data_IF_038086637512
#
_entry.id   IF_038086637512
#
_cell.length_a   1.000
_cell.length_b   1.000
_cell.length_c   1.000
_cell.angle_alpha   90.00
_cell.angle_beta   90.00
_cell.angle_gamma   90.00
#
_symmetry.space_group_name_H-M   'P 1'
#
loop_
_entity.id
_entity.type
_entity.pdbx_description
1 polymer ?
#
# COMPACT_ATOMS: atom_id res chain seq x y z
N UNK A 1 -3.26 -10.40 3.45
CA UNK A 1 -4.25 -10.05 2.57
C UNK A 1 -5.27 -9.07 2.76
N UNK A 2 -5.99 -8.23 2.00
CA UNK A 2 -6.57 -7.23 2.61
C UNK A 2 -7.02 -6.37 1.31
N UNK A 3 -7.85 -5.17 1.49
CA UNK A 3 -8.52 -4.71 0.10
C UNK A 3 -7.89 -3.11 0.33
N UNK A 4 -7.79 -3.02 -1.26
CA UNK A 4 -6.47 -1.79 -1.11
C UNK A 4 -7.85 -0.92 -2.15
N UNK A 5 -8.51 0.24 -1.45
CA UNK A 5 -9.07 1.73 -1.85
C UNK A 5 -7.96 2.67 -2.25
N UNK A 6 -8.34 3.15 -3.15
CA UNK A 6 -7.55 4.08 -4.06
C UNK A 6 -9.01 5.69 -3.95
N UNK A 7 -8.38 7.00 -3.64
CA UNK A 7 -9.28 7.73 -4.13
C UNK A 7 -8.78 9.05 -4.45
N UNK A 8 -8.94 10.01 -4.83
CA UNK A 8 -8.34 11.42 -5.85
C UNK A 8 -7.37 11.84 -4.67
N UNK A 9 -7.46 11.52 -3.31
CA UNK A 9 -6.59 12.37 -2.29
C UNK A 9 -5.87 11.13 -1.31
N UNK A 10 -6.37 9.85 -1.24
CA UNK A 10 -5.76 9.41 -0.16
C UNK A 10 -5.87 7.34 -0.97
N UNK A 11 -4.90 6.64 -0.47
CA UNK A 11 -4.84 5.51 -0.63
C UNK A 11 -5.41 4.89 1.22
N UNK A 12 -6.26 3.85 0.59
CA UNK A 12 -6.17 3.29 1.83
C UNK A 12 -6.23 1.43 1.93
N UNK A 13 -5.23 0.80 2.59
CA UNK A 13 -5.42 -0.40 3.18
C UNK A 13 -5.79 -1.26 4.24
N UNK A 14 -6.65 -1.95 3.98
CA UNK A 14 -7.71 -2.53 5.21
C UNK A 14 -7.46 -4.21 5.00
N UNK A 15 -6.42 -4.50 5.82
CA UNK A 15 -6.01 -6.10 6.08
C UNK A 15 -7.34 -6.90 6.48
N UNK A 16 -7.51 -8.29 5.98
CA UNK A 16 -9.06 -9.59 6.15
C UNK A 16 -8.62 -9.45 7.71
N UNK A 17 -7.36 -9.86 8.28
CA UNK A 17 -7.13 -10.00 9.67
C UNK A 17 -7.15 -8.17 10.42
N UNK A 18 -8.23 -8.31 11.42
CA UNK A 18 -8.40 -7.24 12.57
C UNK A 18 -7.42 -7.72 13.70
N UNK A 19 -6.02 -8.09 13.48
CA UNK A 19 -5.12 -8.46 14.59
C UNK A 19 -4.59 -7.37 15.40
N UNK A 20 -3.99 -6.46 14.36
CA UNK A 20 -3.96 -5.32 15.02
C UNK A 20 -5.14 -3.94 15.38
N UNK A 21 -4.03 -2.98 15.75
CA UNK A 21 -5.40 -2.27 17.19
C UNK A 21 -5.57 -1.33 16.32
N UNK A 22 -5.15 -1.20 15.00
CA UNK A 22 -5.30 -0.29 13.69
C UNK A 22 -5.58 -0.45 12.50
N UNK A 23 -6.82 -0.80 12.10
CA UNK A 23 -7.71 -1.79 11.32
C UNK A 23 -7.56 -0.91 9.78
N UNK A 24 -6.98 0.31 9.34
CA UNK A 24 -7.03 0.64 8.36
C UNK A 24 -5.80 1.28 8.25
N UNK A 25 -4.66 1.04 7.50
CA UNK A 25 -3.80 2.38 7.03
C UNK A 25 -4.56 3.06 6.17
N UNK A 26 -3.87 4.57 6.08
CA UNK A 26 -4.54 5.51 5.64
C UNK A 26 -3.56 6.27 4.91
N UNK A 27 -3.21 6.39 3.72
CA UNK A 27 -1.85 7.40 2.89
C UNK A 27 -2.26 8.24 2.38
N UNK A 28 -2.06 9.64 2.61
CA UNK A 28 -2.46 10.19 1.43
C UNK A 28 -1.39 10.36 0.61
N UNK A 29 -2.21 10.44 -0.82
CA UNK A 29 -1.49 10.54 -2.18
C UNK A 29 -0.03 11.87 -2.66
N UNK A 30 -0.20 12.66 -1.30
CA UNK A 30 1.07 13.91 -1.76
C UNK A 30 2.20 13.74 -0.88
N UNK A 31 1.83 12.47 0.21
CA UNK A 31 3.26 12.01 0.95
C UNK A 31 4.15 10.82 0.18
N UNK A 32 3.35 10.23 -0.95
CA UNK A 32 4.02 9.54 -1.68
C UNK A 32 5.36 10.25 -2.72
N UNK A 33 6.41 9.38 -2.49
CA UNK A 33 7.62 10.26 -3.13
C UNK A 33 7.86 9.41 -4.25
N UNK A 34 7.73 8.08 -4.01
CA UNK A 34 8.14 7.37 -5.18
C UNK A 34 7.26 5.78 -5.44
N UNK A 35 6.96 5.44 -6.19
CA UNK A 35 6.43 4.08 -7.10
C UNK A 35 7.22 3.61 -7.94
N UNK A 36 7.38 2.00 -7.38
CA UNK A 36 7.93 1.36 -8.58
C UNK A 36 7.56 0.03 -8.56
N UNK A 37 7.11 -0.42 -10.10
CA UNK A 37 6.50 -2.00 -10.11
C UNK A 37 7.69 -2.87 -9.74
N UNK A 38 7.41 -4.05 -9.16
CA UNK A 38 8.10 -4.93 -8.83
C UNK A 38 7.94 -6.32 -9.17
N UNK A 39 8.53 -7.00 -8.89
CA UNK A 39 8.21 -8.81 -9.17
C UNK A 39 7.71 -9.27 -7.34
N UNK A 40 6.87 -10.21 -7.54
CA UNK A 40 6.48 -10.97 -6.95
C UNK A 40 6.21 -12.60 -7.44
N UNK A 41 6.87 -12.84 -6.04
CA UNK A 41 6.80 -14.94 -6.45
C UNK A 41 7.11 -14.37 -8.20
N UNK A 42 8.27 -14.10 -9.08
CA UNK A 42 8.83 -14.26 -10.25
C UNK A 42 7.99 -13.65 -10.99
N UNK A 43 6.41 -12.97 -10.81
CA UNK A 43 5.58 -12.69 -11.58
C UNK A 43 5.38 -10.73 -11.62
N UNK A 44 5.28 -10.23 -12.71
CA UNK A 44 4.97 -8.71 -12.21
C UNK A 44 3.72 -7.86 -11.78
N UNK A 45 3.95 -8.51 -10.26
CA UNK A 45 2.62 -8.31 -9.56
C UNK A 45 2.83 -7.29 -8.23
N UNK A 46 4.14 -6.98 -7.92
CA UNK A 46 4.61 -5.96 -6.78
C UNK A 46 4.49 -4.50 -7.29
N UNK A 47 4.18 -3.62 -6.02
CA UNK A 47 4.36 -2.13 -6.12
C UNK A 47 4.92 -1.72 -4.90
N UNK A 48 5.76 -0.89 -5.28
CA UNK A 48 6.57 -0.78 -3.72
C UNK A 48 6.64 0.88 -3.87
N UNK A 49 6.29 1.57 -2.96
CA UNK A 49 5.23 2.51 -2.55
C UNK A 49 6.26 3.24 -1.20
N UNK A 50 7.37 4.50 -1.75
CA UNK A 50 8.11 4.96 -0.79
C UNK A 50 7.22 6.44 -0.05
N UNK A 51 7.31 6.64 0.83
CA UNK A 51 6.41 7.41 1.61
C UNK A 51 7.54 8.75 2.23
N UNK A 52 7.35 9.98 2.60
CA UNK A 52 7.98 10.94 3.21
C UNK A 52 7.39 10.95 4.89
N UNK A 53 8.18 11.40 5.43
CA UNK A 53 8.35 11.43 7.01
C UNK A 53 7.22 11.67 7.35
N UNK A 54 5.95 12.53 7.06
CA UNK A 54 4.90 13.16 7.22
C UNK A 54 3.77 11.99 6.87
N UNK A 55 4.52 10.85 6.31
CA UNK A 55 3.09 9.55 6.00
C UNK A 55 3.31 8.91 7.38
N UNK A 56 1.98 7.56 7.49
CA UNK A 56 2.01 7.05 8.65
C UNK A 56 3.20 5.85 8.83
N UNK A 57 3.82 5.27 7.19
CA UNK A 57 4.29 4.46 7.17
C UNK A 57 5.68 5.46 5.93
N UNK A 58 6.81 4.60 6.78
CA UNK A 58 7.98 5.55 5.48
C UNK A 58 8.03 4.59 3.91
N UNK A 59 7.82 3.35 4.05
CA UNK A 59 7.40 2.81 2.88
C UNK A 59 6.11 1.03 3.11
N UNK A 60 5.47 0.78 1.63
CA UNK A 60 4.70 -0.23 1.47
C UNK A 60 5.12 -1.05 0.40
N UNK A 61 5.36 -2.06 0.90
CA UNK A 61 5.13 -3.39 -0.24
C UNK A 61 3.74 -3.51 -0.69
N UNK A 62 3.16 -3.75 -2.01
CA UNK A 62 1.65 -4.40 -2.00
C UNK A 62 1.91 -5.82 -3.26
N UNK A 63 1.21 -6.17 -3.06
CA UNK A 63 1.23 -7.63 -4.13
C UNK A 63 -0.16 -7.70 -4.41
N UNK A 64 -0.65 -8.01 -5.67
CA UNK A 64 -1.94 -7.77 -6.25
C UNK A 64 -2.25 -9.16 -6.76
N UNK A 65 -3.10 -9.98 -6.97
CA UNK A 65 -3.72 -10.89 -7.94
C UNK A 65 -3.32 -10.83 -9.06
N UNK A 66 -3.17 -11.58 -9.80
CA UNK A 66 -3.77 -11.40 -11.05
C UNK A 66 -4.51 -11.93 -11.10
N UNK A 67 -5.61 -11.69 -12.08
CA UNK A 67 -7.04 -12.50 -12.88
C UNK A 67 -6.03 -13.73 -13.63
#
# INVERSE_FOLDING_TARGET
PGRLMLTTSRLYFQPFSNIDKWPVLKLRLKDIKRLICRRFLLRQLGLEIFCGDCAPVSHLYLAFYSE
#
